data_IF_081042687759
#
_entry.id   IF_081042687759
#
_cell.length_a   1.000
_cell.length_b   1.000
_cell.length_c   1.000
_cell.angle_alpha   90.00
_cell.angle_beta   90.00
_cell.angle_gamma   90.00
#
_symmetry.space_group_name_H-M   'P 1'
#
loop_
_entity.id
_entity.type
_entity.pdbx_description
1 polymer ?
#
# COMPACT_ATOMS: atom_id res chain seq x y z
N UNK A 1 -13.17 3.25 -0.31
CA UNK A 1 -12.07 3.13 0.68
C UNK A 1 -10.97 4.35 0.90
N UNK A 2 -10.48 5.29 -0.57
CA UNK A 2 -10.39 6.60 -0.35
C UNK A 2 -10.98 7.57 0.21
N UNK A 3 -12.09 7.68 0.16
CA UNK A 3 -12.91 9.03 0.50
C UNK A 3 -14.13 8.71 1.60
N UNK A 4 -14.31 7.75 1.43
CA UNK A 4 -15.57 7.43 2.70
C UNK A 4 -14.79 7.50 3.70
N UNK A 5 -15.10 7.72 5.08
CA UNK A 5 -15.24 8.08 6.47
C UNK A 5 -16.42 7.13 7.18
N UNK A 6 -17.50 6.59 6.63
CA UNK A 6 -18.36 5.43 7.07
C UNK A 6 -17.41 4.20 7.43
N UNK A 7 -17.87 3.96 9.00
CA UNK A 7 -17.16 2.97 9.30
C UNK A 7 -17.90 1.73 8.48
N UNK A 8 -18.74 1.41 8.47
CA UNK A 8 -19.71 0.72 8.14
C UNK A 8 -19.60 0.02 6.80
N UNK A 9 -19.79 1.01 5.79
CA UNK A 9 -19.58 1.31 4.42
C UNK A 9 -18.50 0.67 4.21
N UNK A 10 -17.43 1.28 4.43
CA UNK A 10 -15.59 0.73 4.39
C UNK A 10 -15.57 -0.68 5.04
N UNK A 11 -16.16 -0.87 5.99
CA UNK A 11 -16.17 -2.64 6.08
C UNK A 11 -16.74 -3.57 5.58
N UNK A 12 -18.44 -3.07 5.29
CA UNK A 12 -18.95 -3.53 3.93
C UNK A 12 -18.10 -3.63 2.66
N UNK A 13 -17.56 -2.75 2.31
CA UNK A 13 -16.75 -3.12 0.79
C UNK A 13 -15.30 -3.31 1.08
N UNK A 14 -14.86 -3.27 2.15
CA UNK A 14 -13.44 -4.11 2.45
C UNK A 14 -13.80 -5.75 1.99
N UNK A 15 -15.00 -6.35 2.91
CA UNK A 15 -15.76 -7.77 3.28
C UNK A 15 -15.93 -8.32 1.98
N UNK A 16 -17.18 -7.84 1.19
CA UNK A 16 -17.37 -7.89 -0.05
C UNK A 16 -16.56 -7.90 -0.95
N UNK A 17 -15.28 -7.14 -1.21
CA UNK A 17 -14.11 -7.29 -1.87
C UNK A 17 -13.64 -8.64 -1.97
N UNK A 18 -12.98 -8.71 -0.71
CA UNK A 18 -12.67 -10.19 0.03
C UNK A 18 -13.20 -11.21 -0.67
N UNK A 19 -14.59 -11.35 0.02
CA UNK A 19 -15.44 -12.38 -0.91
C UNK A 19 -15.29 -12.32 -1.97
N UNK A 20 -15.59 -11.63 -2.92
CA UNK A 20 -15.66 -11.74 -4.79
C UNK A 20 -14.27 -11.99 -5.15
N UNK A 21 -13.33 -11.47 -4.86
CA UNK A 21 -12.00 -11.64 -5.53
C UNK A 21 -10.91 -12.80 -4.74
N UNK A 22 -11.02 -12.83 -3.48
CA UNK A 22 -10.01 -13.99 -2.75
C UNK A 22 -10.26 -15.03 -2.75
N UNK A 23 -11.84 -15.21 -2.24
CA UNK A 23 -12.34 -16.68 -2.12
C UNK A 23 -12.20 -17.39 -2.93
N UNK A 24 -12.37 -17.02 -4.35
CA UNK A 24 -12.49 -17.63 -5.63
C UNK A 24 -11.03 -18.00 -6.39
N UNK A 25 -9.75 -17.36 -5.24
CA UNK A 25 -8.49 -17.38 -6.21
C UNK A 25 -7.97 -18.92 -5.28
N UNK A 26 -8.30 -19.33 -3.72
CA UNK A 26 -7.82 -19.85 -3.07
C UNK A 26 -7.25 -21.35 -3.77
N UNK A 27 -7.75 -21.90 -4.88
CA UNK A 27 -7.43 -23.38 -5.11
C UNK A 27 -6.86 -22.95 -6.06
N UNK A 28 -6.84 -21.45 -7.57
CA UNK A 28 -6.20 -21.61 -7.98
C UNK A 28 -4.67 -20.57 -7.71
N UNK A 29 -4.65 -20.50 -6.69
CA UNK A 29 -3.60 -19.87 -6.06
C UNK A 29 -2.48 -21.05 -5.76
N UNK A 30 -3.15 -22.40 -4.96
CA UNK A 30 -2.71 -23.48 -4.64
C UNK A 30 -2.21 -24.42 -5.70
N UNK A 31 -2.39 -23.96 -6.59
CA UNK A 31 -2.02 -25.08 -8.44
C UNK A 31 -1.11 -23.69 -8.64
N UNK A 32 -1.31 -22.56 -8.52
CA UNK A 32 -0.16 -21.84 -8.92
C UNK A 32 1.42 -21.92 -8.29
N UNK A 33 1.23 -22.18 -6.97
CA UNK A 33 2.53 -22.20 -6.01
C UNK A 33 2.81 -23.67 -6.26
N UNK A 34 2.62 -24.59 -6.87
CA UNK A 34 2.54 -26.10 -7.20
C UNK A 34 3.86 -26.33 -8.62
N UNK A 35 2.73 -25.47 -9.89
CA UNK A 35 3.46 -24.71 -10.84
C UNK A 35 4.73 -24.14 -10.68
N UNK A 36 4.84 -23.23 -9.59
CA UNK A 36 6.40 -22.40 -9.46
C UNK A 36 7.35 -22.80 -8.84
N UNK A 37 6.68 -24.04 -8.16
CA UNK A 37 7.59 -25.21 -7.64
C UNK A 37 8.38 -26.10 -8.58
N UNK A 38 7.83 -26.78 -9.50
CA UNK A 38 8.15 -27.70 -10.49
C UNK A 38 8.78 -26.78 -11.99
N UNK A 39 8.84 -25.61 -11.85
CA UNK A 39 9.45 -24.58 -12.48
C UNK A 39 10.35 -24.12 -11.51
N UNK A 40 11.01 -23.83 -10.71
CA UNK A 40 12.17 -23.92 -9.83
C UNK A 40 12.85 -24.76 -9.92
N UNK A 41 12.05 -26.47 -9.44
CA UNK A 41 13.00 -27.34 -9.91
C UNK A 41 13.41 -28.03 -11.16
N UNK A 42 12.94 -27.36 -12.12
CA UNK A 42 13.28 -28.00 -13.34
C UNK A 42 14.24 -26.94 -13.77
N UNK A 43 14.96 -26.06 -12.90
CA UNK A 43 15.91 -24.81 -12.97
C UNK A 43 16.69 -25.14 -12.07
N UNK A 44 16.81 -26.20 -11.02
CA UNK A 44 17.53 -26.84 -10.40
C UNK A 44 17.78 -25.61 -8.75
N UNK A 45 16.33 -24.87 -8.44
CA UNK A 45 15.84 -24.32 -7.20
C UNK A 45 15.26 -24.81 -6.59
N UNK A 46 15.12 -23.99 -5.55
CA UNK A 46 14.85 -24.77 -3.95
C UNK A 46 13.03 -24.67 -4.02
N UNK A 47 12.67 -23.46 -4.68
CA UNK A 47 11.61 -23.45 -4.24
C UNK A 47 10.77 -22.05 -5.51
N UNK A 48 9.80 -21.96 -5.63
CA UNK A 48 9.32 -20.69 -6.39
C UNK A 48 9.71 -19.25 -6.03
N UNK A 49 10.16 -19.53 -4.36
CA UNK A 49 10.04 -17.92 -3.64
C UNK A 49 11.57 -17.82 -4.25
N UNK A 50 12.89 -18.58 -4.13
CA UNK A 50 14.26 -18.98 -4.50
C UNK A 50 14.56 -18.41 -5.78
N UNK A 51 13.00 -19.20 -6.92
CA UNK A 51 13.47 -18.40 -7.96
C UNK A 51 13.52 -17.04 -8.33
N UNK A 52 12.13 -16.52 -7.44
CA UNK A 52 12.10 -15.14 -7.77
C UNK A 52 13.59 -14.29 -7.14
N UNK A 53 14.04 -14.61 -6.08
CA UNK A 53 15.39 -13.80 -4.98
C UNK A 53 16.06 -13.98 -6.37
N UNK A 54 16.36 -14.98 -7.49
CA UNK A 54 17.48 -14.85 -8.07
C UNK A 54 17.50 -13.80 -9.21
N UNK A 55 16.90 -13.23 -9.44
CA UNK A 55 16.95 -11.72 -10.23
C UNK A 55 17.67 -10.96 -9.78
N UNK A 56 18.05 -11.34 -8.03
CA UNK A 56 18.51 -9.97 -7.93
C UNK A 56 19.96 -10.60 -7.58
N UNK A 57 20.57 -11.58 -7.59
CA UNK A 57 21.90 -12.05 -8.18
C UNK A 57 22.76 -11.91 -6.70
N UNK A 58 21.91 -12.18 -5.72
CA UNK A 58 22.47 -11.93 -4.31
C UNK A 58 22.41 -13.37 -3.24
N UNK A 59 23.30 -13.54 -2.68
CA UNK A 59 23.12 -14.41 -1.88
C UNK A 59 22.71 -14.68 -0.34
N UNK A 60 22.75 -12.94 0.30
CA UNK A 60 22.26 -12.61 1.32
C UNK A 60 21.02 -11.50 1.59
N UNK A 61 20.26 -11.75 0.10
CA UNK A 61 19.53 -10.95 -0.04
C UNK A 61 18.12 -10.35 0.82
N UNK A 62 17.75 -12.01 1.75
CA UNK A 62 16.93 -11.75 2.71
C UNK A 62 17.30 -11.32 4.01
N UNK A 63 18.57 -11.23 4.19
CA UNK A 63 19.59 -10.76 5.54
C UNK A 63 19.42 -9.24 5.47
N UNK A 64 19.66 -8.71 4.09
CA UNK A 64 19.64 -7.23 3.53
C UNK A 64 18.16 -6.85 3.87
N UNK A 65 17.56 -7.34 3.39
CA UNK A 65 15.85 -6.90 3.50
C UNK A 65 15.46 -7.34 5.22
N UNK A 66 16.15 -7.84 5.90
CA UNK A 66 15.45 -7.56 7.11
C UNK A 66 16.32 -6.90 8.07
N UNK A 67 17.39 -6.29 7.32
CA UNK A 67 18.36 -5.53 8.30
C UNK A 67 17.60 -3.83 7.90
N UNK A 68 16.88 -3.82 6.47
CA UNK A 68 16.40 -2.75 6.14
C UNK A 68 15.14 -2.45 7.28
N UNK A 69 14.25 -3.77 7.01
CA UNK A 69 13.45 -3.55 7.56
C UNK A 69 13.36 -3.15 9.27
N UNK A 70 14.35 -3.90 9.87
CA UNK A 70 14.51 -3.35 11.32
C UNK A 70 14.86 -1.84 11.40
N UNK A 71 15.92 -1.72 10.34
CA UNK A 71 16.19 -0.17 10.79
C UNK A 71 15.07 0.83 10.33
N UNK A 72 13.68 0.83 9.81
CA UNK A 72 12.28 1.53 9.19
C UNK A 72 11.81 1.21 10.26
N UNK A 73 11.68 0.08 11.28
CA UNK A 73 10.56 -0.35 12.17
C UNK A 73 10.55 0.73 12.89
N UNK A 74 11.55 1.33 13.81
CA UNK A 74 11.12 2.24 15.35
C UNK A 74 10.62 3.19 14.38
N UNK A 75 10.52 3.80 13.24
CA UNK A 75 9.81 5.20 12.36
C UNK A 75 8.37 4.43 12.18
N UNK A 76 8.28 3.21 11.60
CA UNK A 76 6.95 2.54 11.32
C UNK A 76 5.89 2.68 12.53
N UNK A 77 6.69 2.15 13.94
CA UNK A 77 5.88 2.22 14.93
C UNK A 77 5.19 2.96 15.58
N UNK A 78 6.52 4.40 15.45
CA UNK A 78 5.59 5.54 16.05
C UNK A 78 4.56 6.29 15.01
N UNK A 79 4.50 6.13 13.81
CA UNK A 79 3.77 6.55 12.78
C UNK A 79 2.49 5.39 13.07
N UNK A 80 2.58 4.36 13.11
CA UNK A 80 1.76 3.53 13.26
C UNK A 80 0.76 3.85 14.87
N UNK A 81 1.48 3.86 15.68
CA UNK A 81 1.21 4.83 16.89
C UNK A 81 0.66 5.92 16.65
N UNK A 82 0.93 6.99 16.05
CA UNK A 82 0.26 8.07 16.22
C UNK A 82 -1.12 8.08 14.81
N UNK A 83 -1.02 7.14 14.01
CA UNK A 83 -1.72 7.22 13.07
C UNK A 83 -3.27 6.63 14.01
N UNK A 84 -2.66 5.47 15.21
CA UNK A 84 -3.47 5.09 15.57
C UNK A 84 -4.52 5.79 16.63
N UNK A 85 -3.81 6.52 17.06
CA UNK A 85 -4.05 7.35 18.17
C UNK A 85 -5.31 8.66 17.40
N UNK A 86 -5.19 8.99 16.13
CA UNK A 86 -5.99 10.05 15.58
C UNK A 86 -6.92 9.13 14.92
N UNK A 87 -6.92 8.02 14.76
CA UNK A 87 -8.02 7.59 14.10
C UNK A 87 -9.22 7.24 15.37
N UNK A 88 -8.60 7.09 16.64
CA UNK A 88 -9.37 6.22 17.86
C UNK A 88 -9.85 7.76 17.78
N UNK A 89 -9.26 8.74 18.08
CA UNK A 89 -9.59 9.98 18.21
C UNK A 89 -11.27 10.40 17.33
N UNK A 90 -11.21 10.32 15.66
CA UNK A 90 -12.00 10.26 14.89
C UNK A 90 -13.06 9.21 15.26
N UNK A 91 -12.31 7.99 15.06
CA UNK A 91 -13.88 6.66 14.95
C UNK A 91 -13.96 6.47 16.67
N UNK A 92 -13.58 6.83 17.64
CA UNK A 92 -13.93 6.36 19.02
C UNK A 92 -13.50 5.54 19.60
N UNK A 93 -13.23 5.21 21.03
CA UNK A 93 -12.36 4.25 21.65
C UNK A 93 -13.18 2.76 21.74
N UNK A 94 -14.54 3.13 20.97
CA UNK A 94 -15.26 1.32 21.24
C UNK A 94 -15.43 0.83 19.78
N UNK A 95 -14.41 1.46 18.43
CA UNK A 95 -14.37 1.05 17.33
C UNK A 95 -12.48 0.53 17.47
N UNK A 96 -11.78 1.07 17.84
CA UNK A 96 -10.05 1.76 17.92
C UNK A 96 -9.58 1.71 19.21
N UNK A 97 -9.30 0.01 19.86
CA UNK A 97 -8.34 -0.55 20.93
C UNK A 97 -7.04 0.38 21.25
N UNK A 98 -6.36 0.77 21.72
CA UNK A 98 -5.37 1.79 22.41
C UNK A 98 -4.18 0.43 21.96
N UNK A 99 -4.21 -0.67 22.29
CA UNK A 99 -3.00 -1.14 22.01
C UNK A 99 -3.63 -2.71 20.98
N UNK A 100 -4.49 -2.48 20.03
CA UNK A 100 -4.33 -3.68 19.56
C UNK A 100 -3.72 -3.11 18.10
N UNK A 101 -4.02 -3.90 16.67
CA UNK A 101 -3.22 -3.16 15.47
C UNK A 101 -4.66 -2.25 14.90
N UNK A 102 -4.50 -1.86 13.96
CA UNK A 102 -5.43 -0.79 13.29
C UNK A 102 -6.48 -1.65 12.55
N UNK A 103 -7.46 -1.55 12.51
CA UNK A 103 -8.52 -2.14 11.69
C UNK A 103 -8.68 -1.86 9.98
N UNK A 104 -8.04 -2.88 9.13
CA UNK A 104 -7.36 -2.61 8.22
C UNK A 104 -8.44 -1.80 6.83
N UNK A 105 -9.27 -2.08 7.36
CA UNK A 105 -10.96 -0.85 6.15
C UNK A 105 -11.00 0.31 6.16
N UNK A 106 -10.16 0.83 7.57
CA UNK A 106 -9.89 2.56 7.66
C UNK A 106 -8.78 2.97 6.93
N UNK A 107 -8.17 2.41 6.15
CA UNK A 107 -6.64 3.40 5.86
C UNK A 107 -6.60 4.01 4.85
N UNK A 108 -7.81 3.80 4.23
CA UNK A 108 -7.65 4.80 3.20
C UNK A 108 -7.71 3.71 1.73
N UNK A 109 -6.87 2.72 1.84
CA UNK A 109 -6.88 1.91 0.48
C UNK A 109 -7.46 0.17 1.26
N UNK A 110 -7.94 -0.51 -0.32
CA UNK A 110 -8.25 -1.62 -0.05
C UNK A 110 -7.30 -2.89 0.88
N UNK A 111 -6.00 -1.81 0.76
CA UNK A 111 -5.38 -3.04 1.20
C UNK A 111 -4.46 -2.68 2.48
N UNK A 112 -4.63 -1.18 2.47
CA UNK A 112 -4.28 -0.47 3.79
C UNK A 112 -2.24 -0.37 3.19
N UNK A 113 -1.57 -0.66 2.10
CA UNK A 113 -0.69 -0.06 1.52
C UNK A 113 -0.30 0.78 1.53
N UNK A 114 -1.45 1.68 1.38
CA UNK A 114 -0.93 3.72 1.98
C UNK A 114 -1.75 4.44 2.33
N UNK A 115 -1.10 4.88 3.06
CA UNK A 115 -2.41 5.89 4.54
C UNK A 115 -2.44 7.61 3.61
N UNK A 116 -1.68 7.63 2.98
CA UNK A 116 -2.51 9.07 2.18
C UNK A 116 -3.53 9.46 2.12
N UNK A 117 -4.25 9.02 1.60
CA UNK A 117 -5.96 8.73 1.56
C UNK A 117 -6.79 9.28 2.87
N UNK A 118 -6.16 9.26 4.23
CA UNK A 118 -6.76 9.56 5.42
C UNK A 118 -5.83 11.03 6.48
N UNK A 119 -5.00 11.21 5.47
CA UNK A 119 -4.78 12.80 5.85
C UNK A 119 -5.28 13.54 6.50
N UNK A 120 -6.26 14.11 5.92
CA UNK A 120 -7.61 14.64 6.75
C UNK A 120 -7.65 14.62 8.23
N UNK A 121 -7.33 13.14 8.28
CA UNK A 121 -7.80 12.67 9.99
C UNK A 121 -6.51 12.58 10.33
N UNK A 122 -5.03 12.23 10.15
CA UNK A 122 -3.74 12.13 10.74
C UNK A 122 -3.03 13.30 10.37
N UNK A 123 -3.21 14.89 9.94
CA UNK A 123 -2.76 15.42 10.02
C UNK A 123 -2.63 16.39 11.33
N UNK A 124 -0.93 16.50 11.78
CA UNK A 124 -0.67 16.85 12.85
C UNK A 124 -0.99 18.59 13.21
N UNK A 125 -1.09 19.19 12.10
CA UNK A 125 -1.25 20.78 12.23
C UNK A 125 -2.80 21.32 11.95
N UNK A 126 -3.69 21.69 12.60
CA UNK A 126 -4.69 21.74 12.29
C UNK A 126 -4.74 22.84 11.33
N UNK A 127 -5.44 23.47 10.70
CA UNK A 127 -5.52 24.24 9.35
C UNK A 127 -4.70 24.66 8.69
N UNK A 128 -3.69 23.44 8.50
CA UNK A 128 -2.64 22.99 7.15
C UNK A 128 -2.93 22.16 6.66
N UNK A 129 -3.23 22.37 5.29
CA UNK A 129 -3.68 20.99 4.42
C UNK A 129 -2.36 20.71 3.61
N UNK A 130 -2.72 19.56 3.36
CA UNK A 130 -1.83 19.10 2.36
C UNK A 130 -2.07 19.86 0.97
N UNK A 131 -1.03 19.72 -0.10
CA UNK A 131 -1.61 20.27 -1.30
C UNK A 131 -2.01 19.00 -2.03
N UNK A 132 -3.60 19.43 -2.56
CA UNK A 132 -4.15 19.02 -3.68
C UNK A 132 -3.84 19.74 -4.63
N UNK A 133 -3.06 19.18 -5.55
CA UNK A 133 -2.77 19.97 -7.28
C UNK A 133 -4.04 19.06 -8.10
N UNK A 134 -5.12 18.52 -7.72
CA UNK A 134 -6.32 17.81 -8.62
C UNK A 134 -7.13 18.93 -9.22
N UNK A 135 -7.69 19.80 -8.17
CA UNK A 135 -8.95 21.07 -9.04
C UNK A 135 -7.98 21.47 -9.39
N UNK A 136 -6.67 22.23 -9.85
CA UNK A 136 -6.12 22.86 -10.29
C UNK A 136 -5.63 22.34 -11.76
N UNK A 137 -5.53 21.13 -11.44
CA UNK A 137 -5.68 20.43 -12.96
C UNK A 137 -6.44 20.19 -13.69
N UNK A 138 -7.41 20.09 -12.86
CA UNK A 138 -9.60 20.10 -13.76
C UNK A 138 -9.35 21.64 -14.35
N UNK A 139 -9.40 22.35 -13.53
CA UNK A 139 -8.84 23.62 -14.02
C UNK A 139 -8.31 23.91 -15.34
N UNK A 140 -6.86 23.81 -15.15
CA UNK A 140 -6.08 24.23 -16.75
C UNK A 140 -6.51 22.71 -17.68
N UNK A 141 -7.67 22.06 -17.56
CA UNK A 141 -7.75 20.91 -18.60
C UNK A 141 -7.08 19.95 -18.84
N UNK A 142 -5.81 19.36 -18.13
CA UNK A 142 -4.66 18.40 -18.01
C UNK A 142 -5.73 16.94 -18.22
N UNK A 143 -4.73 16.78 -19.31
CA UNK A 143 -5.39 15.41 -19.72
C UNK A 143 -4.26 14.31 -19.71
N UNK A 144 -4.65 13.03 -19.64
CA UNK A 144 -3.66 11.63 -19.93
C UNK A 144 -2.41 12.34 -20.67
N UNK A 145 -2.44 12.60 -21.94
CA UNK A 145 -1.55 13.40 -22.79
C UNK A 145 -0.79 14.26 -22.18
N UNK A 146 -1.44 15.24 -21.84
CA UNK A 146 -0.75 16.12 -20.78
C UNK A 146 0.17 15.92 -20.24
N UNK A 147 -0.35 15.10 -19.36
CA UNK A 147 0.54 14.40 -17.97
C UNK A 147 1.94 13.44 -18.53
N UNK A 148 2.03 13.13 -19.55
CA UNK A 148 2.78 12.31 -20.30
C UNK A 148 4.06 13.51 -21.09
N UNK A 149 3.10 14.62 -21.63
CA UNK A 149 4.19 15.12 -21.79
C UNK A 149 5.13 16.09 -20.63
N UNK A 150 4.78 16.53 -19.64
CA UNK A 150 4.97 16.91 -18.48
C UNK A 150 5.90 16.20 -17.86
N UNK A 151 5.70 14.98 -17.62
CA UNK A 151 6.71 13.95 -17.66
C UNK A 151 8.02 13.60 -18.49
N UNK A 152 7.71 13.92 -20.06
CA UNK A 152 8.68 13.90 -21.01
C UNK A 152 10.03 14.97 -20.53
N UNK A 153 9.19 16.24 -20.58
CA UNK A 153 9.70 17.67 -20.23
C UNK A 153 10.58 17.63 -18.76
N UNK A 154 9.80 16.71 -17.88
CA UNK A 154 11.12 17.02 -17.27
C UNK A 154 12.63 15.74 -17.20
N UNK A 155 11.98 14.61 -18.23
CA UNK A 155 13.21 13.72 -17.71
C UNK A 155 14.13 14.35 -19.56
N UNK A 156 13.24 14.96 -20.27
CA UNK A 156 14.43 16.42 -21.21
C UNK A 156 15.11 17.37 -20.43
N UNK A 157 14.54 17.95 -19.57
CA UNK A 157 15.65 18.65 -19.09
C UNK A 157 16.66 18.21 -17.93
N UNK A 158 16.32 16.92 -17.74
CA UNK A 158 17.70 15.69 -17.11
C UNK A 158 18.33 15.67 -17.90
N UNK A 159 18.38 15.79 -19.20
CA UNK A 159 19.11 15.21 -20.54
C UNK A 159 18.98 13.37 -20.75
N UNK A 160 17.45 13.26 -20.45
CA UNK A 160 17.08 11.89 -20.51
C UNK A 160 16.45 12.17 -21.93
N UNK A 161 16.21 11.05 -22.64
CA UNK A 161 15.39 10.55 -23.89
C UNK A 161 14.48 9.21 -23.73
#
# INVERSE_FOLDING_TARGET
MARSRDWDELQHIWLEYRRKSGREMRDNYAQLIDVMNEIAYANNITNGGEYWYSAFESYNFREDLERVWEEIKPLYEGLHAYVRRKLREYYGPDKINRNAPIPAHILGDMYGQSWSHILDIILPYPGRNFIDITPKMVEELYTPPTLFQVAQDFFASLNFT
#
